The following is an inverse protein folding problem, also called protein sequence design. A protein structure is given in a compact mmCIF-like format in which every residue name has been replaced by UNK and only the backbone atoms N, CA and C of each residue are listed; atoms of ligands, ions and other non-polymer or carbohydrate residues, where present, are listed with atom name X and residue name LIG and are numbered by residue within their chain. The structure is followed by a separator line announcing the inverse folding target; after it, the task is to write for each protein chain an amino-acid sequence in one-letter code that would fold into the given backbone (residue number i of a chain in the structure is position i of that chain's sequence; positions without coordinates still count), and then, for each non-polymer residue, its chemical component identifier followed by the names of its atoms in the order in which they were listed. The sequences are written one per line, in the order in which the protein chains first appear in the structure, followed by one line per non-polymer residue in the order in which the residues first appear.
data_IF_857442519909
#
_entry.id   IF_857442519909
#
_cell.length_a   1.000
_cell.length_b   1.000
_cell.length_c   1.000
_cell.angle_alpha   90.00
_cell.angle_beta   90.00
_cell.angle_gamma   90.00
#
_symmetry.space_group_name_H-M   'P 1'
#
loop_
_entity.id
_entity.type
_entity.pdbx_description
1 polymer ?
#
# COMPACT_ATOMS: atom_id res chain seq x y z
N UNK A 1 13.95 10.86 -4.85
CA UNK A 1 13.77 11.63 -6.07
C UNK A 1 13.30 10.54 -6.34
N UNK A 2 11.70 10.63 -6.76
CA UNK A 2 10.50 9.94 -7.72
C UNK A 2 10.69 10.26 -8.92
N UNK A 3 10.64 9.47 -9.73
CA UNK A 3 10.52 9.19 -10.96
C UNK A 3 9.62 10.48 -11.90
N UNK A 4 10.00 11.41 -12.35
CA UNK A 4 8.99 12.80 -13.05
C UNK A 4 8.22 11.90 -14.20
N UNK A 5 7.12 12.27 -14.22
CA UNK A 5 6.26 11.68 -15.59
C UNK A 5 5.51 10.35 -15.02
N UNK A 6 5.95 9.52 -14.25
CA UNK A 6 5.11 8.63 -13.40
C UNK A 6 4.70 8.81 -11.81
N UNK A 7 3.12 7.91 -11.84
CA UNK A 7 3.08 7.59 -10.63
C UNK A 7 2.85 6.50 -10.61
N UNK A 8 3.59 6.14 -9.91
CA UNK A 8 3.24 4.46 -9.82
C UNK A 8 2.86 4.39 -8.79
N UNK A 9 1.29 3.70 -9.04
CA UNK A 9 0.51 2.97 -7.66
C UNK A 9 0.97 1.85 -6.81
N UNK A 10 1.36 1.89 -5.52
CA UNK A 10 1.14 0.67 -4.96
C UNK A 10 0.29 -0.61 -5.04
N UNK A 11 0.33 -1.44 -4.97
CA UNK A 11 -0.32 -2.64 -5.51
C UNK A 11 -1.17 -3.12 -4.19
N UNK A 12 -2.48 -2.99 -4.54
CA UNK A 12 -3.23 -3.01 -3.50
C UNK A 12 -3.71 -4.61 -2.83
N UNK A 13 -3.35 -4.94 -1.68
CA UNK A 13 -3.57 -6.54 -0.73
C UNK A 13 -5.12 -6.24 -0.36
N UNK A 14 -5.41 -5.04 0.26
CA UNK A 14 -6.33 -5.31 1.00
C UNK A 14 -6.92 -4.40 1.56
N UNK A 15 -7.87 -4.12 2.59
CA UNK A 15 -8.29 -2.88 2.75
C UNK A 15 -8.51 -2.73 4.70
N UNK A 16 -8.38 -1.61 5.05
CA UNK A 16 -8.66 -1.47 6.62
C UNK A 16 -10.01 -0.86 6.48
N UNK A 17 -10.20 -1.45 7.32
CA UNK A 17 -12.13 -1.53 7.36
C UNK A 17 -12.25 -0.62 9.18
N UNK A 18 -13.02 0.37 9.29
CA UNK A 18 -13.70 0.45 10.51
C UNK A 18 -15.22 0.66 10.11
N UNK A 19 -16.21 -0.41 9.81
CA UNK A 19 -17.24 -0.85 8.99
C UNK A 19 -17.66 -1.88 8.46
N UNK A 20 -18.78 -2.24 8.33
CA UNK A 20 -19.60 -3.65 7.62
C UNK A 20 -20.70 -3.22 6.94
N UNK A 21 -20.97 -3.64 6.05
CA UNK A 21 -22.24 -3.70 5.62
C UNK A 21 -23.18 -4.39 6.97
N UNK A 22 -24.23 -3.58 7.17
CA UNK A 22 -24.98 -3.78 8.15
C UNK A 22 -26.75 -4.62 7.55
N UNK A 23 -27.81 -4.03 8.08
CA UNK A 23 -28.57 -5.20 7.26
C UNK A 23 -29.93 -4.63 6.62
N UNK A 24 -30.34 -5.24 5.73
CA UNK A 24 -31.47 -4.68 4.70
C UNK A 24 -32.28 -4.18 5.36
N UNK A 25 -32.31 -3.02 4.35
CA UNK A 25 -33.75 -1.73 5.20
C UNK A 25 -34.49 -1.51 3.72
N UNK A 26 -35.71 -1.19 4.00
CA UNK A 26 -36.33 -0.54 2.70
C UNK A 26 -35.80 1.07 2.36
N UNK A 27 -36.12 1.48 1.05
CA UNK A 27 -36.19 3.08 1.07
C UNK A 27 -37.60 3.34 1.31
N UNK A 28 -38.56 4.50 1.06
CA UNK A 28 -39.14 4.88 1.06
C UNK A 28 -40.15 4.53 -0.09
N UNK A 29 -39.35 4.66 -1.00
CA UNK A 29 -39.76 3.96 -2.65
C UNK A 29 -39.84 2.84 -2.76
N UNK A 30 -39.33 1.64 -1.57
CA UNK A 30 -39.26 0.60 -1.75
C UNK A 30 -37.81 -0.38 -2.33
N UNK A 31 -37.16 0.76 -2.56
CA UNK A 31 -35.89 -0.26 -2.81
C UNK A 31 -35.37 -0.73 -1.56
N UNK A 32 -34.32 -2.09 -1.82
CA UNK A 32 -33.93 -2.48 -0.81
C UNK A 32 -32.18 -1.98 -0.98
N UNK A 33 -31.61 -1.96 0.51
CA UNK A 33 -30.41 -1.58 0.85
C UNK A 33 -29.70 -1.80 2.15
N UNK A 34 -29.30 -2.00 1.75
CA UNK A 34 -27.95 -2.14 3.38
C UNK A 34 -27.08 -1.30 4.12
N UNK A 35 -28.06 -0.75 5.39
CA UNK A 35 -27.31 0.08 6.06
C UNK A 35 -25.98 0.13 6.62
N UNK A 36 -24.85 0.85 6.17
CA UNK A 36 -23.22 0.72 6.95
C UNK A 36 -23.44 0.63 8.41
N UNK A 37 -23.13 -0.58 9.14
CA UNK A 37 -22.45 -0.15 10.32
C UNK A 37 -21.55 -0.20 10.56
N UNK A 38 -20.75 1.06 11.66
CA UNK A 38 -19.36 1.54 12.30
C UNK A 38 -19.32 0.57 13.20
N UNK A 39 -18.26 0.23 13.14
CA UNK A 39 -17.31 -0.32 13.88
C UNK A 39 -16.40 0.30 14.99
N UNK A 40 -16.05 0.03 16.19
CA UNK A 40 -15.75 1.29 17.37
C UNK A 40 -13.71 0.34 17.06
N UNK A 41 -13.68 -0.56 15.56
CA UNK A 41 -12.54 -1.51 15.75
C UNK A 41 -12.17 -1.24 14.08
N UNK A 42 -10.55 -1.52 13.50
CA UNK A 42 -10.34 -1.70 12.35
C UNK A 42 -10.64 -3.58 11.88
N UNK A 43 -10.65 -3.83 11.33
CA UNK A 43 -10.29 -5.11 10.44
C UNK A 43 -9.33 -4.79 9.69
N UNK A 44 -8.58 -5.42 9.15
CA UNK A 44 -8.18 -5.71 7.95
C UNK A 44 -8.06 -6.92 6.79
N UNK A 45 -8.68 -6.68 5.83
CA UNK A 45 -9.43 -7.55 4.88
C UNK A 45 -8.41 -7.84 3.83
N UNK A 46 -8.73 -8.90 3.31
CA UNK A 46 -8.08 -9.18 1.49
C UNK A 46 -9.12 -8.14 0.82
N UNK A 47 -9.09 -8.66 -0.53
CA UNK A 47 -9.51 -8.28 -1.60
C UNK A 47 -10.87 -9.35 -2.09
N UNK A 48 -10.95 -9.99 -1.67
CA UNK A 48 -12.33 -11.36 -1.89
C UNK A 48 -13.26 -10.93 -0.89
N UNK A 49 -14.45 -11.27 -1.15
CA UNK A 49 -15.57 -11.25 -0.65
C UNK A 49 -16.62 -12.29 -0.15
N UNK A 50 -16.99 -12.10 1.20
CA UNK A 50 -17.73 -13.20 1.93
C UNK A 50 -18.87 -13.50 1.38
N UNK A 51 -19.53 -14.36 1.45
CA UNK A 51 -21.29 -14.17 1.01
C UNK A 51 -22.33 -13.24 1.22
N UNK A 52 -21.95 -12.72 2.99
CA UNK A 52 -22.29 -11.18 3.53
C UNK A 52 -22.24 -10.41 2.44
N UNK A 53 -20.83 -10.14 1.58
CA UNK A 53 -20.70 -9.29 0.41
C UNK A 53 -19.90 -8.20 1.38
N UNK A 54 -19.52 -8.45 2.17
CA UNK A 54 -18.11 -7.71 3.06
C UNK A 54 -17.04 -8.97 2.13
N UNK A 55 -15.95 -7.68 2.90
CA UNK A 55 -14.25 -8.39 2.55
C UNK A 55 -14.10 -9.44 3.21
N UNK A 56 -13.52 -10.40 3.00
CA UNK A 56 -13.19 -11.56 3.88
C UNK A 56 -11.91 -10.75 4.67
N UNK A 57 -11.82 -11.06 6.28
CA UNK A 57 -10.69 -10.86 6.44
C UNK A 57 -9.55 -11.21 6.66
N UNK A 58 -8.45 -10.58 7.01
CA UNK A 58 -6.94 -11.22 6.80
C UNK A 58 -6.45 -11.72 8.25
N UNK A 59 -7.26 -12.91 8.81
CA UNK A 59 -6.86 -13.68 10.28
C UNK A 59 -5.54 -13.23 10.68
N UNK A 60 -4.55 -14.07 9.54
CA UNK A 60 -3.45 -14.59 10.01
C UNK A 60 -2.64 -12.94 10.10
N UNK A 61 -3.06 -12.03 8.90
CA UNK A 61 -2.18 -10.17 9.84
C UNK A 61 -2.33 -10.23 10.58
N UNK A 62 -4.06 -9.99 10.86
CA UNK A 62 -4.74 -9.54 12.13
C UNK A 62 -4.29 -10.45 13.56
N UNK A 63 -4.01 -11.76 13.36
CA UNK A 63 -3.49 -12.38 14.60
C UNK A 63 -1.88 -12.01 15.10
N UNK A 64 -1.02 -11.68 13.72
CA UNK A 64 0.42 -11.50 14.05
C UNK A 64 0.89 -9.78 14.28
N UNK A 65 -0.41 -9.14 13.96
CA UNK A 65 -0.32 -7.49 15.01
C UNK A 65 -0.89 -8.00 16.18
N UNK A 66 -1.52 -8.40 16.26
CA UNK A 66 -1.90 -8.49 17.77
C UNK A 66 -0.51 -9.19 19.20
N UNK A 67 -0.12 -10.48 18.49
CA UNK A 67 1.48 -11.14 18.68
C UNK A 67 2.56 -9.94 19.09
N UNK A 68 2.70 -9.58 17.75
CA UNK A 68 3.57 -8.49 17.53
C UNK A 68 3.84 -7.14 18.98
N UNK A 69 2.96 -6.80 20.01
CA UNK A 69 3.18 -6.69 20.71
C UNK A 69 3.10 -4.91 20.77
N UNK A 70 3.16 -4.31 19.50
CA UNK A 70 3.34 -2.83 18.94
C UNK A 70 1.94 -2.27 18.80
N UNK A 71 0.55 -3.37 18.76
CA UNK A 71 -0.44 -3.58 18.34
C UNK A 71 -1.30 -2.15 19.32
N UNK A 72 -2.39 -1.53 19.20
CA UNK A 72 -3.27 -0.77 19.76
C UNK A 72 -4.83 -1.44 19.91
N UNK A 73 -4.41 -1.71 21.62
CA UNK A 73 -5.86 -2.78 21.35
C UNK A 73 -7.05 -2.19 22.57
N UNK A 74 -8.16 -2.15 21.95
CA UNK A 74 -9.15 -1.83 23.38
C UNK A 74 -9.04 -2.95 24.39
N UNK A 75 -9.79 -2.35 24.71
CA UNK A 75 -10.54 -3.33 26.68
C UNK A 75 -11.02 -4.88 26.03
N UNK A 76 -11.30 -4.90 24.86
CA UNK A 76 -12.04 -6.58 24.36
C UNK A 76 -11.23 -6.88 23.21
N UNK A 77 -9.86 -6.62 23.33
CA UNK A 77 -8.82 -6.89 21.84
C UNK A 77 -9.01 -6.82 20.89
N UNK A 78 -9.85 -5.56 20.43
CA UNK A 78 -9.79 -5.53 19.24
C UNK A 78 -9.04 -4.25 18.62
N UNK A 79 -8.53 -4.55 17.49
CA UNK A 79 -7.35 -3.44 16.98
C UNK A 79 -7.95 -2.05 16.97
N UNK A 80 -7.67 -1.14 17.61
CA UNK A 80 -8.23 0.05 17.25
C UNK A 80 -6.80 0.91 16.81
N UNK A 81 -5.69 1.06 16.65
CA UNK A 81 -4.44 1.27 15.91
C UNK A 81 -3.73 0.16 15.35
N UNK A 82 -3.39 0.93 14.35
CA UNK A 82 -2.47 -0.08 13.18
C UNK A 82 -1.14 0.52 13.21
N UNK A 83 0.04 -0.50 13.79
CA UNK A 83 1.43 0.22 13.68
C UNK A 83 2.05 -0.01 12.42
N UNK A 84 1.92 1.41 11.88
CA UNK A 84 2.98 1.17 10.89
C UNK A 84 4.31 1.56 10.77
N UNK A 85 5.23 0.99 10.21
CA UNK A 85 6.86 1.38 10.67
C UNK A 85 7.53 1.15 9.37
N UNK A 86 8.31 2.24 8.68
CA UNK A 86 9.42 2.54 7.62
C UNK A 86 10.29 1.99 8.19
N UNK A 87 11.35 1.96 7.36
CA UNK A 87 12.65 1.14 7.65
C UNK A 87 13.68 2.08 7.64
N UNK A 88 13.33 3.28 6.96
CA UNK A 88 13.91 4.59 6.73
C UNK A 88 12.93 5.95 7.58
N UNK A 89 13.50 6.61 7.54
CA UNK A 89 12.96 8.47 7.54
C UNK A 89 13.10 8.76 6.78
N UNK A 90 13.10 8.62 5.62
CA UNK A 90 13.14 9.18 4.32
C UNK A 90 12.14 8.37 3.31
N UNK A 91 11.09 8.86 3.20
CA UNK A 91 10.00 8.58 1.63
C UNK A 91 10.46 7.50 0.97
N UNK A 92 11.91 8.72 -0.21
CA UNK A 92 12.79 8.10 -0.93
C UNK A 92 13.46 6.97 -0.80
N UNK A 93 13.43 6.67 -0.08
CA UNK A 93 14.37 5.22 0.57
C UNK A 93 13.25 4.24 1.13
N UNK A 94 12.50 4.59 1.11
CA UNK A 94 11.43 3.27 1.60
C UNK A 94 10.89 2.88 0.23
N UNK A 95 10.43 4.07 -0.47
CA UNK A 95 9.65 4.05 -1.96
C UNK A 95 10.54 4.26 -2.65
N UNK A 96 11.56 3.50 -3.25
CA UNK A 96 12.69 3.55 -4.41
C UNK A 96 12.24 3.55 -5.90
N UNK A 97 11.73 4.77 -6.46
CA UNK A 97 11.54 4.29 -7.75
C UNK A 97 12.63 5.72 -9.01
N UNK A 98 12.87 4.62 -9.59
CA UNK A 98 13.79 5.22 -10.57
C UNK A 98 14.20 4.71 -11.93
N UNK A 99 14.49 5.30 -12.87
CA UNK A 99 14.59 4.08 -14.16
C UNK A 99 16.39 4.26 -14.23
N UNK A 100 16.67 2.67 -14.49
CA UNK A 100 17.70 1.75 -14.88
C UNK A 100 17.84 1.16 -16.16
N UNK A 101 18.88 1.84 -16.66
CA UNK A 101 19.92 1.14 -17.96
C UNK A 101 20.51 -0.52 -17.21
N UNK A 102 20.54 -1.35 -17.91
CA UNK A 102 21.01 -2.46 -17.52
C UNK A 102 21.59 -2.65 -19.31
N UNK A 103 23.22 -3.00 -18.82
CA UNK A 103 23.65 -3.73 -20.19
C UNK A 103 23.59 -5.18 -19.65
N UNK A 104 23.60 -6.37 -20.31
CA UNK A 104 23.43 -7.55 -18.89
C UNK A 104 23.13 -7.56 -18.05
N UNK A 105 23.68 -8.24 -17.04
CA UNK A 105 23.14 -8.26 -15.37
C UNK A 105 23.72 -6.77 -14.49
N UNK A 106 24.33 -5.95 -15.38
CA UNK A 106 24.68 -4.81 -14.70
C UNK A 106 24.12 -3.19 -14.96
N UNK A 107 23.87 -3.00 -13.74
CA UNK A 107 23.08 -1.73 -14.00
C UNK A 107 24.20 -0.17 -14.29
N UNK A 108 24.04 0.24 -15.42
CA UNK A 108 24.93 1.44 -15.92
C UNK A 108 24.72 2.27 -15.58
N UNK A 109 23.30 2.88 -15.93
CA UNK A 109 22.97 4.01 -15.53
C UNK A 109 21.76 4.20 -14.68
N UNK A 110 21.26 5.15 -14.19
CA UNK A 110 20.05 5.17 -12.87
C UNK A 110 19.47 6.61 -13.02
N UNK A 111 18.33 7.28 -13.34
CA UNK A 111 17.75 8.51 -13.44
C UNK A 111 16.37 8.16 -12.92
N UNK A 112 16.03 9.76 -13.13
CA UNK A 112 14.99 10.03 -12.39
C UNK A 112 13.37 10.64 -13.62
N UNK A 113 14.21 10.65 -14.39
CA UNK A 113 13.37 11.10 -15.99
C UNK A 113 13.82 12.56 -16.44
N UNK A 114 14.35 13.59 -15.58
CA UNK A 114 15.50 14.36 -16.12
C UNK A 114 16.45 14.61 -15.75
N UNK A 115 17.12 14.01 -14.77
CA UNK A 115 18.49 14.36 -14.17
C UNK A 115 18.91 12.18 -14.30
N UNK A 116 20.32 11.93 -14.81
CA UNK A 116 20.49 10.90 -14.94
C UNK A 116 22.02 10.29 -14.24
N UNK A 117 22.57 9.29 -13.98
CA UNK A 117 23.43 9.31 -13.28
C UNK A 117 24.16 8.33 -14.11
N UNK A 118 25.65 7.82 -14.45
CA UNK A 118 26.46 6.83 -14.45
C UNK A 118 26.31 6.26 -13.18
N UNK A 119 26.38 4.75 -13.11
CA UNK A 119 26.44 3.85 -11.44
C UNK A 119 27.92 3.64 -11.52
N UNK A 120 29.17 3.87 -12.48
CA UNK A 120 30.41 3.51 -12.37
C UNK A 120 31.25 5.36 -12.28
N UNK A 121 30.28 5.88 -12.53
CA UNK A 121 31.16 7.52 -12.45
C UNK A 121 30.58 8.73 -11.63
N UNK A 122 29.70 8.39 -11.21
CA UNK A 122 28.50 8.86 -10.53
C UNK A 122 28.45 10.84 -11.71
N UNK A 123 28.62 10.63 -12.92
CA UNK A 123 28.45 11.64 -13.74
C UNK A 123 27.08 12.05 -13.73
N UNK A 124 26.86 13.26 -13.78
CA UNK A 124 25.57 13.61 -14.28
C UNK A 124 25.43 13.62 -15.25
N UNK A 125 24.33 12.96 -16.05
CA UNK A 125 23.98 13.01 -17.46
C UNK A 125 22.53 13.31 -17.94
N UNK A 126 21.88 13.63 -18.70
CA UNK A 126 20.60 13.81 -19.54
C UNK A 126 19.99 12.30 -19.00
N UNK A 127 18.39 12.70 -18.40
CA UNK A 127 17.79 11.32 -18.81
C UNK A 127 16.75 11.38 -20.02
N UNK A 128 16.65 10.31 -21.15
CA UNK A 128 16.99 9.47 -21.02
C UNK A 128 18.37 8.60 -20.89
N UNK A 129 19.25 7.64 -20.90
CA UNK A 129 20.87 7.48 -20.69
C UNK A 129 21.06 7.22 -22.15
N UNK A 130 21.97 7.60 -22.54
CA UNK A 130 22.08 7.36 -24.14
C UNK A 130 22.58 5.65 -23.86
N UNK A 131 22.59 5.34 -25.24
CA UNK A 131 23.35 4.74 -25.69
C UNK A 131 25.28 4.69 -24.91
N UNK A 132 25.49 3.86 -23.88
CA UNK A 132 26.73 3.72 -23.78
C UNK A 132 27.61 3.12 -24.66
N UNK A 133 27.89 2.98 -25.96
CA UNK A 133 29.06 2.24 -26.47
C UNK A 133 29.85 1.57 -25.83
#
# INVERSE_FOLDING_TARGET
MPVKGLMPGLPEHGKIKAGVKGEWTKSVGGAKFRLPKKLDHFIITITDREESGNFKQDVALMDDLKKLGDAILNKDGNLVGIPIRLLYNDIDLNFPTRYAKYKGIKCVCSGNGEQAKTVLSDKPIKCPCADLE
#
